data_IF_453219268950
#
_entry.id   IF_453219268950
#
_cell.length_a   1.000
_cell.length_b   1.000
_cell.length_c   1.000
_cell.angle_alpha   90.00
_cell.angle_beta   90.00
_cell.angle_gamma   90.00
#
_symmetry.space_group_name_H-M   'P 1'
#
loop_
_entity.id
_entity.type
_entity.pdbx_description
1 polymer ?
#
# COMPACT_ATOMS: atom_id res chain seq x y z
N UNK A 1 31.60 -13.22 -26.95
CA UNK A 1 30.70 -14.03 -25.92
C UNK A 1 29.87 -13.26 -24.86
N UNK A 2 28.81 -12.85 -24.97
CA UNK A 2 28.23 -11.84 -24.10
C UNK A 2 27.46 -12.85 -23.21
N UNK A 3 27.32 -13.15 -21.48
CA UNK A 3 26.42 -13.56 -21.17
C UNK A 3 25.30 -13.06 -21.12
N UNK A 4 23.77 -14.14 -21.49
CA UNK A 4 22.54 -13.46 -21.45
C UNK A 4 22.37 -13.60 -20.02
N UNK A 5 21.73 -12.53 -19.37
CA UNK A 5 21.24 -12.38 -17.81
C UNK A 5 19.57 -12.69 -18.39
N UNK A 6 19.37 -14.38 -17.90
CA UNK A 6 18.07 -14.41 -17.88
C UNK A 6 16.90 -13.67 -17.08
N UNK A 7 16.09 -12.76 -17.18
CA UNK A 7 15.61 -11.70 -16.67
C UNK A 7 14.30 -12.74 -15.83
N UNK A 8 14.77 -13.31 -14.78
CA UNK A 8 13.40 -13.95 -14.05
C UNK A 8 12.33 -12.55 -13.50
N UNK A 9 11.35 -11.75 -14.18
CA UNK A 9 10.28 -11.25 -14.27
C UNK A 9 8.99 -12.19 -13.60
N UNK A 10 9.22 -12.32 -12.32
CA UNK A 10 7.88 -12.08 -11.06
C UNK A 10 6.60 -11.55 -10.98
N UNK A 11 5.62 -12.24 -11.13
CA UNK A 11 4.26 -10.83 -11.21
C UNK A 11 4.15 -10.08 -9.65
N UNK A 12 4.15 -9.00 -9.89
CA UNK A 12 3.40 -7.95 -8.68
C UNK A 12 1.82 -7.55 -9.09
N UNK A 13 1.07 -7.97 -8.09
CA UNK A 13 0.25 -7.36 -7.69
C UNK A 13 0.27 -6.13 -6.89
N UNK A 14 0.67 -4.61 -7.93
CA UNK A 14 0.14 -3.37 -6.70
C UNK A 14 -1.54 -3.74 -6.66
N UNK A 15 -1.67 -4.22 -5.47
CA UNK A 15 -2.74 -3.75 -4.73
C UNK A 15 -2.41 -2.76 -3.65
N UNK A 16 -3.43 -1.33 -4.61
CA UNK A 16 -4.06 -0.45 -3.97
C UNK A 16 -4.73 -0.38 -2.79
N UNK A 17 -4.11 0.14 -1.83
CA UNK A 17 -4.61 -0.35 0.04
C UNK A 17 -6.20 0.59 -0.43
N UNK A 18 -7.25 0.60 -1.99
CA UNK A 18 -8.13 1.24 -1.71
C UNK A 18 -9.24 -0.11 -0.98
N UNK A 19 -9.87 0.30 0.34
CA UNK A 19 -10.71 -0.34 0.79
C UNK A 19 -12.02 -0.73 0.13
N UNK A 20 -11.93 -1.91 -1.33
CA UNK A 20 -13.05 -2.22 -1.69
C UNK A 20 -13.77 -3.41 -1.84
N UNK A 21 -15.06 -3.93 -1.27
CA UNK A 21 -15.57 -5.40 -1.19
C UNK A 21 -14.68 -6.51 -2.16
N UNK A 22 -14.38 -7.58 -1.75
CA UNK A 22 -14.16 -8.72 -2.10
C UNK A 22 -15.82 -9.51 -2.67
N UNK A 23 -15.75 -9.20 -3.83
CA UNK A 23 -16.92 -10.09 -4.64
C UNK A 23 -16.46 -11.35 -5.27
N UNK A 24 -15.97 -12.22 -4.72
CA UNK A 24 -15.62 -13.48 -5.56
C UNK A 24 -15.64 -13.41 -7.14
N UNK A 25 -14.30 -13.80 -7.75
CA UNK A 25 -14.11 -14.75 -8.90
C UNK A 25 -12.78 -15.64 -8.85
N UNK A 26 -13.04 -16.59 -8.48
CA UNK A 26 -11.65 -17.65 -8.38
C UNK A 26 -10.69 -17.19 -9.26
N UNK A 27 -9.23 -17.43 -9.51
CA UNK A 27 -8.16 -18.01 -9.85
C UNK A 27 -7.23 -17.60 -9.47
N UNK A 28 -6.41 -18.24 -8.46
CA UNK A 28 -4.93 -18.16 -8.73
C UNK A 28 -4.25 -17.34 -7.39
N UNK A 29 -4.73 -17.38 -5.78
CA UNK A 29 -4.15 -16.86 -4.84
C UNK A 29 -3.13 -17.72 -4.63
N UNK A 30 -2.09 -17.24 -4.48
CA UNK A 30 -1.22 -18.20 -3.85
C UNK A 30 -1.64 -18.48 -2.63
N UNK A 31 -1.49 -19.76 -1.70
CA UNK A 31 -2.15 -19.90 -0.54
C UNK A 31 -1.55 -19.44 0.77
N UNK A 32 -2.32 -18.28 1.36
CA UNK A 32 -1.72 -18.20 2.71
C UNK A 32 -2.41 -19.59 3.33
N UNK A 33 -1.90 -20.48 2.89
CA UNK A 33 -2.12 -21.72 3.80
C UNK A 33 -1.01 -22.14 4.82
N UNK A 34 -0.36 -20.86 5.23
CA UNK A 34 0.56 -21.46 6.47
C UNK A 34 -0.64 -21.61 7.77
N UNK A 35 -0.83 -22.86 8.01
CA UNK A 35 -1.16 -23.13 9.27
C UNK A 35 -2.64 -23.57 10.16
N UNK A 36 -3.57 -22.89 9.32
CA UNK A 36 -5.18 -23.50 9.48
C UNK A 36 -5.98 -24.60 9.36
N UNK A 37 -5.10 -25.78 8.97
CA UNK A 37 -6.03 -27.26 8.18
C UNK A 37 -6.78 -27.51 9.20
N UNK A 38 -6.66 -26.95 10.85
CA UNK A 38 -7.27 -28.31 11.77
C UNK A 38 -8.01 -27.10 12.90
N UNK A 39 -8.88 -26.50 12.29
CA UNK A 39 -10.13 -25.48 13.14
C UNK A 39 -10.91 -26.42 13.71
N UNK A 40 -10.99 -26.83 14.45
CA UNK A 40 -11.53 -27.45 16.02
C UNK A 40 -13.13 -27.32 15.81
N UNK A 41 -13.89 -27.89 15.67
CA UNK A 41 -15.48 -27.85 16.02
C UNK A 41 -15.61 -26.56 17.32
N UNK A 42 -15.08 -26.00 18.49
CA UNK A 42 -15.39 -25.04 19.40
C UNK A 42 -14.74 -23.89 18.94
N UNK A 43 -13.56 -23.96 17.83
CA UNK A 43 -13.08 -22.56 17.47
C UNK A 43 -14.51 -22.05 15.90
N UNK A 44 -14.91 -23.09 15.34
CA UNK A 44 -15.62 -23.11 14.40
C UNK A 44 -17.38 -22.20 15.25
N UNK A 45 -17.32 -22.39 16.53
CA UNK A 45 -18.72 -22.28 17.27
C UNK A 45 -18.18 -20.66 17.64
N UNK A 46 -16.73 -20.63 18.10
CA UNK A 46 -16.27 -19.00 18.83
C UNK A 46 -16.09 -18.18 17.05
N UNK A 47 -16.28 -18.58 16.12
CA UNK A 47 -15.56 -17.64 14.61
C UNK A 47 -17.40 -17.17 14.30
N UNK A 48 -18.16 -18.03 14.63
CA UNK A 48 -19.91 -17.81 14.18
C UNK A 48 -20.21 -16.90 15.48
N UNK A 49 -19.51 -16.47 16.45
CA UNK A 49 -20.12 -15.59 17.64
C UNK A 49 -19.21 -14.28 17.37
N UNK A 50 -18.35 -14.09 16.63
CA UNK A 50 -17.49 -13.02 16.12
C UNK A 50 -18.42 -12.04 15.49
N UNK A 51 -18.48 -11.14 15.01
CA UNK A 51 -18.76 -10.09 14.17
C UNK A 51 -17.66 -9.22 13.53
N UNK A 52 -18.10 -8.52 12.31
CA UNK A 52 -17.04 -7.74 11.71
C UNK A 52 -17.20 -6.38 12.29
N UNK A 53 -16.01 -5.63 12.49
CA UNK A 53 -16.38 -4.70 13.04
C UNK A 53 -16.26 -3.47 12.01
N UNK A 54 -16.70 -2.64 11.88
CA UNK A 54 -16.50 -1.24 11.32
C UNK A 54 -16.00 -0.29 11.16
N UNK A 55 -14.73 -0.06 10.52
CA UNK A 55 -13.49 0.52 10.81
C UNK A 55 -14.37 2.19 11.04
N UNK A 56 -14.21 3.15 11.58
CA UNK A 56 -14.51 4.71 11.09
C UNK A 56 -13.51 5.33 10.34
N UNK A 57 -12.36 4.84 10.42
CA UNK A 57 -10.89 5.44 9.77
C UNK A 57 -11.59 4.97 7.67
N UNK A 58 -12.16 3.27 7.74
CA UNK A 58 -12.47 3.00 6.33
C UNK A 58 -13.89 4.26 5.84
N UNK A 59 -14.27 4.29 6.57
CA UNK A 59 -15.64 5.30 6.34
C UNK A 59 -15.55 6.24 5.66
N UNK A 60 -14.26 7.37 6.71
CA UNK A 60 -13.36 8.61 6.72
C UNK A 60 -13.02 8.58 5.17
N UNK A 61 -12.45 7.51 5.03
CA UNK A 61 -11.76 7.31 3.42
C UNK A 61 -12.64 7.01 2.43
N UNK A 62 -14.07 6.41 2.57
CA UNK A 62 -14.79 6.37 1.77
C UNK A 62 -15.23 7.31 1.25
N UNK A 63 -15.81 8.50 2.26
CA UNK A 63 -16.66 9.51 2.22
C UNK A 63 -15.51 10.44 1.38
N UNK A 64 -14.38 10.65 1.76
CA UNK A 64 -13.26 11.71 1.38
C UNK A 64 -13.30 11.18 0.11
N UNK A 65 -13.01 9.42 -0.36
CA UNK A 65 -13.16 9.11 -1.80
C UNK A 65 -14.61 9.64 -2.87
N UNK A 66 -15.45 9.43 -2.38
CA UNK A 66 -16.41 9.45 -2.48
C UNK A 66 -16.85 11.38 -3.18
N UNK A 67 -16.31 12.22 -1.86
CA UNK A 67 -16.66 13.83 -2.59
C UNK A 67 -15.21 13.75 -3.52
N UNK A 68 -13.93 13.39 -3.13
CA UNK A 68 -13.27 13.54 -4.20
C UNK A 68 -13.40 13.21 -5.69
N UNK A 69 -13.77 12.08 -6.13
CA UNK A 69 -14.98 11.51 -7.23
C UNK A 69 -15.82 12.20 -7.90
N UNK A 70 -16.69 13.23 -6.98
CA UNK A 70 -17.83 13.90 -7.26
C UNK A 70 -17.11 14.92 -7.94
N UNK A 71 -16.14 15.80 -7.47
CA UNK A 71 -15.74 17.05 -8.01
C UNK A 71 -15.03 16.59 -9.19
N UNK A 72 -14.23 15.23 -9.26
CA UNK A 72 -13.14 14.73 -10.49
C UNK A 72 -14.16 14.92 -11.43
N UNK A 73 -15.21 13.79 -11.57
CA UNK A 73 -16.67 13.59 -12.38
C UNK A 73 -17.15 14.54 -12.77
N UNK A 74 -17.53 15.73 -11.81
CA UNK A 74 -18.33 17.14 -12.06
C UNK A 74 -17.18 18.11 -13.23
N UNK A 75 -15.97 17.80 -13.36
CA UNK A 75 -15.19 18.77 -13.42
C UNK A 75 -14.66 20.23 -12.30
N UNK A 76 -15.09 19.98 -11.63
CA UNK A 76 -14.67 21.09 -10.11
C UNK A 76 -13.78 20.87 -9.76
N UNK A 77 -12.52 21.77 -11.14
CA UNK A 77 -10.89 21.60 -10.85
C UNK A 77 -10.47 22.25 -9.94
N UNK A 78 -11.16 23.81 -9.71
CA UNK A 78 -10.33 24.65 -8.63
C UNK A 78 -11.01 23.87 -7.15
N UNK A 79 -11.90 23.47 -6.85
CA UNK A 79 -12.18 22.72 -5.63
C UNK A 79 -11.23 21.42 -5.63
N UNK A 80 -10.64 20.76 -6.68
CA UNK A 80 -9.52 20.17 -6.24
C UNK A 80 -8.21 20.71 -6.28
N UNK A 81 -7.62 21.45 -6.87
CA UNK A 81 -6.91 22.29 -6.32
C UNK A 81 -6.77 22.75 -5.41
N UNK A 82 -8.38 23.61 -4.79
CA UNK A 82 -8.08 24.28 -3.16
C UNK A 82 -7.51 23.00 -2.36
N UNK A 83 -8.54 22.05 -3.15
CA UNK A 83 -8.48 20.19 -1.77
C UNK A 83 -6.86 19.78 -1.60
N UNK A 84 -6.53 19.52 -2.52
CA UNK A 84 -4.70 19.47 -3.06
C UNK A 84 -4.22 20.11 -1.78
N UNK A 85 -4.34 21.73 -2.04
CA UNK A 85 -3.17 22.59 -1.78
C UNK A 85 -3.30 22.88 -0.48
N UNK A 86 -4.48 22.86 0.43
CA UNK A 86 -5.00 22.35 1.56
C UNK A 86 -4.27 20.95 2.44
N UNK A 87 -4.50 20.41 1.97
CA UNK A 87 -3.70 18.76 2.10
C UNK A 87 -2.34 18.71 2.46
N UNK A 88 -1.86 19.69 1.37
CA UNK A 88 0.03 19.47 1.82
C UNK A 88 0.45 20.87 2.43
N UNK A 89 -0.19 22.02 3.05
CA UNK A 89 -0.64 22.51 3.37
C UNK A 89 -0.62 22.60 5.13
N UNK A 90 -1.28 21.59 5.33
CA UNK A 90 -1.57 20.84 6.32
C UNK A 90 -1.09 19.33 6.55
N UNK A 91 -0.79 19.00 5.81
CA UNK A 91 0.30 17.62 6.05
C UNK A 91 -1.09 16.48 6.87
N UNK A 92 -2.51 17.04 6.40
CA UNK A 92 -3.72 16.42 6.79
C UNK A 92 -3.57 14.81 7.17
N UNK A 93 -4.16 14.47 8.05
CA UNK A 93 -3.85 12.95 8.41
C UNK A 93 -5.23 12.04 8.10
N UNK A 94 -5.30 10.70 8.27
CA UNK A 94 -6.31 9.98 8.70
C UNK A 94 -6.32 9.49 10.17
N UNK A 95 -7.28 9.17 10.59
CA UNK A 95 -7.15 8.95 12.24
C UNK A 95 -6.22 7.52 12.72
N UNK A 96 -5.50 6.82 11.46
CA UNK A 96 -4.72 6.19 11.07
C UNK A 96 -3.55 6.31 11.05
N UNK A 97 -3.63 7.60 10.97
CA UNK A 97 -1.92 8.02 10.33
C UNK A 97 -1.71 7.97 8.90
N UNK A 98 -2.38 7.45 8.23
CA UNK A 98 -2.20 7.50 6.84
C UNK A 98 -2.76 9.19 5.78
N UNK A 99 -2.00 9.25 5.10
CA UNK A 99 -1.50 10.40 4.52
C UNK A 99 -3.24 11.28 3.22
N UNK A 100 -3.88 12.18 3.53
CA UNK A 100 -5.38 12.21 2.95
C UNK A 100 -4.62 13.63 1.69
N UNK A 101 -3.59 13.73 1.83
CA UNK A 101 -2.84 13.59 -0.05
C UNK A 101 -2.70 12.40 -0.66
N UNK A 102 -2.13 11.76 -0.36
CA UNK A 102 -2.09 9.96 -1.06
C UNK A 102 -3.63 9.74 -1.46
N UNK A 103 -4.62 9.46 -0.70
CA UNK A 103 -5.88 9.14 -0.37
C UNK A 103 -6.97 9.71 -1.68
N UNK A 104 -6.30 11.24 -1.73
CA UNK A 104 -6.67 12.69 -2.53
C UNK A 104 -6.58 11.38 -4.63
N UNK A 105 -5.12 11.41 -4.77
CA UNK A 105 -5.12 11.36 -5.68
C UNK A 105 -5.29 9.63 -6.30
N UNK A 106 -5.37 8.72 -5.02
CA UNK A 106 -5.89 6.95 -5.20
C UNK A 106 -7.56 7.38 -5.68
N UNK A 107 -8.25 8.49 -5.08
CA UNK A 107 -9.61 8.76 -5.66
C UNK A 107 -9.89 8.64 -6.85
N UNK A 108 -9.14 8.80 -7.92
CA UNK A 108 -9.39 9.14 -9.51
C UNK A 108 -8.19 8.00 -10.25
N UNK A 109 -8.51 6.82 -9.56
CA UNK A 109 -7.74 5.48 -9.55
C UNK A 109 -9.23 4.37 -10.26
N UNK A 110 -8.86 3.72 -10.96
CA UNK A 110 -9.73 2.87 -11.46
C UNK A 110 -9.85 1.60 -11.02
N UNK A 111 -11.11 1.25 -10.75
CA UNK A 111 -10.72 -0.46 -10.54
C UNK A 111 -10.58 -1.46 -11.46
N UNK A 112 -9.96 -2.92 -11.54
CA UNK A 112 -10.18 -3.83 -12.59
C UNK A 112 -11.11 -4.17 -13.25
N UNK A 113 -12.24 -4.13 -11.95
CA UNK A 113 -13.47 -4.31 -12.70
C UNK A 113 -14.11 -3.27 -13.88
N UNK A 114 -13.76 -2.62 -13.83
CA UNK A 114 -13.91 -0.93 -15.19
C UNK A 114 -13.78 -1.10 -16.85
N UNK A 115 -14.49 -1.29 -17.06
CA UNK A 115 -14.75 -1.62 -18.57
C UNK A 115 -13.73 -0.81 -19.29
N UNK A 116 -13.12 -0.84 -20.38
CA UNK A 116 -12.16 0.05 -21.05
C UNK A 116 -12.89 1.39 -21.37
N UNK A 117 -14.01 1.45 -21.06
CA UNK A 117 -14.32 2.95 -21.84
C UNK A 117 -14.64 3.89 -20.67
N UNK A 118 -14.21 3.34 -19.21
CA UNK A 118 -14.36 3.76 -18.08
C UNK A 118 -12.91 4.42 -18.14
N UNK A 119 -11.87 3.92 -18.28
CA UNK A 119 -11.03 4.62 -18.74
C UNK A 119 -10.71 5.23 -19.66
N UNK A 120 -10.90 5.32 -20.67
CA UNK A 120 -11.06 6.38 -21.74
C UNK A 120 -11.44 7.59 -21.00
N UNK A 121 -12.67 7.34 -20.40
CA UNK A 121 -13.56 8.76 -19.87
C UNK A 121 -12.58 9.60 -19.02
N UNK A 122 -11.89 8.66 -18.04
CA UNK A 122 -11.31 9.47 -17.07
C UNK A 122 -9.79 9.66 -17.61
N UNK A 123 -9.31 9.30 -18.51
CA UNK A 123 -8.04 9.77 -19.40
C UNK A 123 -8.41 11.49 -19.83
N UNK A 124 -10.19 10.79 -20.39
CA UNK A 124 -10.58 12.99 -21.20
C UNK A 124 -10.58 13.45 -20.08
N UNK A 125 -10.84 13.24 -18.98
CA UNK A 125 -11.07 14.41 -18.16
C UNK A 125 -9.97 14.68 -17.15
N UNK A 126 -8.84 13.89 -17.32
CA UNK A 126 -7.79 14.40 -16.90
C UNK A 126 -6.86 15.25 -17.57
N UNK A 127 -6.85 15.43 -19.36
CA UNK A 127 -6.72 15.90 -20.28
C UNK A 127 -7.27 17.49 -20.00
N UNK A 128 -8.28 17.16 -19.61
CA UNK A 128 -9.38 18.55 -19.76
C UNK A 128 -8.94 19.31 -18.44
N UNK A 129 -8.29 18.62 -17.45
CA UNK A 129 -8.34 19.29 -15.95
C UNK A 129 -7.02 20.57 -16.23
N UNK A 130 -5.80 19.22 -17.07
CA UNK A 130 -4.43 19.88 -17.49
C UNK A 130 -4.73 20.87 -18.28
N UNK A 131 -5.71 20.78 -19.01
CA UNK A 131 -6.00 22.29 -20.38
C UNK A 131 -6.58 23.56 -19.38
N UNK A 132 -7.31 23.10 -18.74
CA UNK A 132 -7.53 23.67 -17.26
C UNK A 132 -7.44 24.74 -16.86
N UNK A 133 -5.54 23.96 -16.08
CA UNK A 133 -4.68 24.13 -15.19
C UNK A 133 -3.44 23.65 -15.72
N UNK A 134 -2.92 24.46 -16.81
CA UNK A 134 -1.21 24.08 -17.03
C UNK A 134 -0.07 23.49 -16.35
N UNK A 135 0.24 24.32 -15.28
CA UNK A 135 0.92 24.79 -14.19
C UNK A 135 0.45 23.85 -13.16
N UNK A 136 -0.66 23.39 -12.76
CA UNK A 136 -0.96 22.75 -11.70
C UNK A 136 -0.32 21.29 -11.47
N UNK A 137 0.75 21.45 -10.46
CA UNK A 137 1.34 20.33 -10.30
C UNK A 137 0.28 18.95 -9.45
N UNK A 138 -0.97 19.31 -8.99
CA UNK A 138 -1.91 18.39 -8.36
C UNK A 138 -2.49 18.04 -10.24
N UNK A 139 -2.87 18.52 -11.37
CA UNK A 139 -3.19 18.02 -12.04
C UNK A 139 -2.18 16.82 -13.14
N UNK A 140 -0.88 17.59 -12.85
CA UNK A 140 -0.01 16.57 -12.94
C UNK A 140 0.16 15.35 -12.80
N UNK A 141 0.40 15.60 -11.58
CA UNK A 141 0.47 13.84 -10.85
C UNK A 141 -0.89 13.19 -10.95
N UNK A 142 -2.06 13.92 -10.77
CA UNK A 142 -3.10 12.89 -11.00
C UNK A 142 -3.10 12.25 -12.54
N UNK A 143 -2.91 13.10 -13.59
CA UNK A 143 -2.87 12.19 -14.98
C UNK A 143 -1.63 11.26 -14.49
N UNK A 144 0.01 11.32 -14.30
CA UNK A 144 0.86 10.77 -14.16
C UNK A 144 0.70 9.23 -13.74
N UNK A 145 -0.46 9.20 -12.04
CA UNK A 145 -0.47 8.15 -11.59
C UNK A 145 -1.83 7.40 -11.87
N UNK A 146 -2.53 8.16 -13.17
CA UNK A 146 -3.70 7.14 -13.93
C UNK A 146 -2.90 6.51 -15.19
N UNK A 147 -1.97 7.26 -15.58
CA UNK A 147 -1.42 6.42 -16.48
C UNK A 147 -0.02 4.96 -15.58
N UNK A 148 0.22 5.13 -14.60
CA UNK A 148 0.62 4.24 -13.64
C UNK A 148 -0.40 3.50 -13.51
N UNK A 149 -1.71 3.50 -12.68
CA UNK A 149 -2.67 2.63 -12.82
C UNK A 149 -3.13 1.85 -13.37
N UNK A 150 -3.35 2.75 -15.12
CA UNK A 150 -3.71 2.12 -16.18
C UNK A 150 -2.27 1.11 -16.47
N UNK A 151 -1.24 1.51 -16.64
CA UNK A 151 0.11 0.68 -16.99
C UNK A 151 -0.75 -0.96 -16.05
N UNK A 152 -0.66 -0.85 -15.07
CA UNK A 152 -0.39 -1.78 -13.76
C UNK A 152 -2.09 -2.79 -14.35
N UNK A 153 -3.17 -1.89 -14.92
CA UNK A 153 -4.46 -2.86 -15.38
C UNK A 153 -3.65 -3.47 -16.65
N UNK A 154 -3.48 -3.08 -17.44
CA UNK A 154 -3.64 -3.66 -18.91
C UNK A 154 -2.62 -5.17 -18.81
N UNK A 155 -1.51 -4.65 -17.85
CA UNK A 155 -0.81 -5.58 -17.27
C UNK A 155 -1.32 -6.84 -16.99
N UNK A 156 -1.80 -6.57 -15.84
CA UNK A 156 -2.70 -7.59 -15.01
C UNK A 156 -1.82 -8.18 -13.85
N UNK A 157 -2.33 -9.08 -13.28
CA UNK A 157 -1.53 -9.92 -11.76
C UNK A 157 -0.87 -11.10 -12.02
N UNK A 158 -0.71 -11.36 -13.51
CA UNK A 158 -0.06 -12.75 -14.06
C UNK A 158 1.31 -12.74 -13.62
N UNK A 159 1.84 -13.96 -13.85
CA UNK A 159 3.57 -13.78 -13.96
C UNK A 159 3.84 -13.18 -15.49
N UNK A 160 5.18 -12.46 -15.07
CA UNK A 160 5.57 -11.64 -16.97
C UNK A 160 5.96 -13.06 -18.21
N UNK A 161 5.75 -14.02 -17.43
CA UNK A 161 6.26 -15.05 -18.34
C UNK A 161 4.47 -15.71 -19.25
N UNK A 162 3.38 -14.99 -19.01
CA UNK A 162 1.89 -15.05 -18.77
C UNK A 162 1.36 -13.67 -19.08
N UNK A 163 2.03 -12.89 -19.82
CA UNK A 163 1.88 -11.33 -19.90
C UNK A 163 2.41 -11.29 -21.44
N UNK A 164 1.28 -11.13 -22.24
CA UNK A 164 1.44 -11.26 -23.77
C UNK A 164 2.54 -9.84 -24.70
N UNK A 165 2.78 -10.09 -25.12
CA UNK A 165 3.81 -8.84 -26.18
C UNK A 165 3.26 -7.79 -25.96
N UNK A 166 1.70 -7.94 -26.54
CA UNK A 166 0.90 -6.90 -26.46
C UNK A 166 0.53 -5.86 -25.40
N UNK A 167 0.73 -6.47 -24.42
CA UNK A 167 0.06 -6.10 -22.95
C UNK A 167 1.54 -5.74 -22.59
N UNK A 168 2.58 -5.90 -22.39
CA UNK A 168 4.19 -5.65 -22.32
C UNK A 168 4.25 -4.14 -22.99
N UNK A 169 3.97 -4.46 -24.13
CA UNK A 169 4.38 -2.89 -24.86
C UNK A 169 3.00 -1.90 -24.10
N UNK A 170 2.22 -2.22 -24.09
CA UNK A 170 1.36 -1.47 -23.70
C UNK A 170 1.30 -1.01 -22.52
N UNK A 171 2.21 -1.57 -21.53
CA UNK A 171 2.32 -1.68 -19.89
C UNK A 171 3.62 -0.27 -20.17
N UNK A 172 4.46 -0.61 -21.33
CA UNK A 172 5.87 0.19 -21.43
C UNK A 172 5.43 1.34 -21.84
N UNK A 173 4.79 1.87 -22.54
CA UNK A 173 4.20 3.24 -23.28
C UNK A 173 3.09 3.54 -22.08
N UNK A 174 2.59 3.03 -21.53
CA UNK A 174 1.91 4.14 -19.79
C UNK A 174 2.82 4.18 -19.06
N UNK A 175 3.82 3.63 -18.93
CA UNK A 175 4.58 4.22 -18.26
C UNK A 175 5.57 4.98 -18.46
N UNK A 176 5.87 5.62 -20.44
CA UNK A 176 6.79 6.15 -20.84
C UNK A 176 6.11 7.60 -20.35
N UNK A 177 4.44 7.72 -20.74
CA UNK A 177 3.79 8.61 -20.48
C UNK A 177 3.46 9.03 -19.14
N UNK A 178 3.79 8.19 -18.12
CA UNK A 178 3.55 9.29 -16.71
C UNK A 178 4.65 9.76 -16.31
N UNK A 179 6.16 8.79 -16.80
CA UNK A 179 7.38 9.69 -16.93
C UNK A 179 7.36 11.06 -17.73
N UNK A 180 6.87 10.86 -18.90
CA UNK A 180 7.16 12.44 -19.78
C UNK A 180 6.30 13.39 -19.00
N UNK A 181 4.76 13.13 -18.16
CA UNK A 181 4.32 14.00 -17.36
C UNK A 181 4.84 14.13 -16.19
N UNK A 182 5.31 13.44 -15.20
CA UNK A 182 6.65 13.46 -14.26
C UNK A 182 7.60 14.72 -14.30
N UNK A 183 8.20 14.41 -15.80
CA UNK A 183 9.52 15.15 -16.01
C UNK A 183 9.47 16.76 -16.33
N UNK A 184 7.90 16.82 -17.12
CA UNK A 184 7.36 18.03 -17.70
C UNK A 184 7.64 18.69 -15.96
N UNK A 185 6.50 18.11 -14.58
CA UNK A 185 6.03 18.82 -13.65
C UNK A 185 7.15 19.29 -12.54
N UNK A 186 8.27 18.26 -13.25
CA UNK A 186 9.58 17.93 -12.22
C UNK A 186 9.53 19.43 -11.31
N UNK A 187 9.82 20.73 -12.75
CA UNK A 187 10.31 22.16 -12.56
C UNK A 187 9.66 23.03 -11.78
N UNK A 188 8.08 22.78 -11.38
CA UNK A 188 7.60 23.12 -11.52
C UNK A 188 7.45 23.84 -9.77
N UNK A 189 7.35 25.24 -9.49
CA UNK A 189 7.67 25.89 -8.22
C UNK A 189 7.19 24.72 -7.19
N UNK A 190 5.87 24.78 -7.26
CA UNK A 190 5.16 23.71 -5.68
C UNK A 190 5.33 21.90 -6.51
N UNK A 191 5.77 21.79 -4.86
CA UNK A 191 5.93 19.98 -4.85
C UNK A 191 4.82 19.82 -4.13
N UNK A 192 5.27 18.03 -4.51
CA UNK A 192 3.63 17.24 -3.79
C UNK A 192 4.74 15.89 -3.65
N UNK A 193 4.67 15.21 -2.12
CA UNK A 193 4.85 14.08 -1.63
C UNK A 193 4.49 13.03 -2.48
N UNK A 194 3.53 13.27 -3.49
CA UNK A 194 2.86 12.17 -4.03
C UNK A 194 3.53 12.03 -5.73
N UNK A 195 3.87 13.25 -6.50
CA UNK A 195 5.10 13.06 -7.28
C UNK A 195 5.98 12.41 -7.12
N UNK A 196 7.51 12.00 -6.32
CA UNK A 196 7.90 11.26 -5.96
C UNK A 196 7.22 9.85 -5.42
N UNK A 197 6.07 9.49 -4.88
CA UNK A 197 5.58 8.23 -5.08
C UNK A 197 5.50 7.80 -6.10
N UNK A 198 4.72 8.86 -7.18
CA UNK A 198 4.09 8.18 -8.33
C UNK A 198 5.32 7.68 -9.46
N UNK A 199 6.75 8.74 -8.89
CA UNK A 199 8.31 8.39 -10.22
C UNK A 199 8.72 7.24 -9.91
N UNK A 200 9.10 6.79 -8.19
CA UNK A 200 9.05 5.78 -7.71
C UNK A 200 9.04 4.38 -7.93
N UNK A 201 7.19 4.68 -8.45
CA UNK A 201 6.23 3.31 -8.52
C UNK A 201 6.94 2.70 -10.51
N UNK A 202 6.42 4.24 -10.90
CA UNK A 202 6.80 4.60 -12.42
C UNK A 202 8.64 3.83 -12.71
N UNK A 203 9.35 3.87 -11.98
CA UNK A 203 11.17 3.84 -11.91
C UNK A 203 10.79 2.32 -11.59
N UNK A 204 10.18 1.87 -10.73
CA UNK A 204 9.85 0.33 -10.18
C UNK A 204 9.70 -0.42 -11.62
N UNK A 205 8.47 -0.13 -12.51
CA UNK A 205 7.92 -0.90 -13.15
C UNK A 205 8.55 -0.78 -14.57
N UNK A 206 9.63 0.10 -14.63
CA UNK A 206 10.57 0.50 -16.34
C UNK A 206 12.11 -0.03 -15.59
N UNK A 207 12.23 -1.02 -14.22
CA UNK A 207 13.26 -1.32 -13.69
C UNK A 207 14.68 -0.32 -13.84
N UNK A 208 14.23 0.58 -13.22
CA UNK A 208 15.74 1.96 -13.31
C UNK A 208 16.72 1.39 -12.59
N UNK A 209 17.82 1.25 -12.92
CA UNK A 209 19.09 1.11 -12.02
C UNK A 209 18.81 1.30 -10.69
N UNK A 210 19.81 0.80 -10.16
CA UNK A 210 19.43 0.91 -8.82
C UNK A 210 19.93 2.29 -7.87
N UNK A 211 21.05 2.65 -8.04
CA UNK A 211 22.09 4.07 -8.28
C UNK A 211 20.76 5.28 -8.14
N UNK A 212 20.51 5.30 -9.64
CA UNK A 212 19.05 6.02 -9.53
C UNK A 212 17.56 6.00 -8.93
N UNK A 213 17.53 4.86 -8.56
CA UNK A 213 16.02 4.74 -7.91
C UNK A 213 16.31 5.35 -6.68
N UNK A 214 18.07 4.52 -5.98
CA UNK A 214 18.25 5.21 -4.75
C UNK A 214 18.25 7.03 -4.64
N UNK A 215 18.51 7.31 -5.44
CA UNK A 215 19.04 9.22 -5.33
C UNK A 215 17.46 9.57 -5.64
N UNK A 216 16.50 8.77 -6.46
CA UNK A 216 14.94 9.59 -6.05
C UNK A 216 14.26 9.27 -5.06
N UNK A 217 14.45 8.00 -4.13
CA UNK A 217 14.65 7.89 -3.16
C UNK A 217 15.24 9.07 -1.78
N UNK A 218 16.38 9.02 -2.08
CA UNK A 218 16.85 10.12 -1.01
C UNK A 218 16.10 11.47 -1.33
N UNK A 219 15.81 12.00 -2.61
CA UNK A 219 15.33 13.46 -3.03
C UNK A 219 14.18 13.11 -2.28
N UNK A 220 13.19 11.83 -2.59
CA UNK A 220 11.65 12.01 -1.57
C UNK A 220 12.10 12.63 -0.20
N UNK A 221 13.05 11.33 0.50
CA UNK A 221 12.50 11.54 2.25
C UNK A 221 13.09 12.41 2.52
N UNK A 222 14.11 13.49 1.78
CA UNK A 222 14.57 14.65 2.09
C UNK A 222 13.80 15.79 2.18
N UNK A 223 12.46 15.79 0.95
CA UNK A 223 11.40 16.46 0.96
C UNK A 223 10.49 16.39 2.21
N UNK A 224 10.00 15.46 2.09
CA UNK A 224 9.49 14.68 2.99
C UNK A 224 9.09 13.42 4.10
N UNK A 225 10.13 13.41 5.22
CA UNK A 225 11.06 12.04 6.04
C UNK A 225 9.81 11.16 6.38
N UNK A 226 8.29 12.46 7.02
CA UNK A 226 7.57 12.05 7.49
C UNK A 226 6.21 11.28 6.80
N UNK A 227 6.57 11.30 5.14
CA UNK A 227 6.13 10.44 3.99
C UNK A 227 6.21 9.05 3.87
N UNK A 228 5.48 8.43 4.83
CA UNK A 228 5.95 6.94 4.81
C UNK A 228 5.94 5.92 4.07
N UNK A 229 5.08 6.48 2.62
CA UNK A 229 4.97 5.90 1.57
C UNK A 229 6.37 5.48 0.58
N UNK A 230 7.54 6.60 0.62
CA UNK A 230 8.50 6.47 0.22
C UNK A 230 9.53 5.43 0.36
N UNK A 231 9.33 5.60 2.20
CA UNK A 231 10.51 4.41 2.39
C UNK A 231 9.51 2.96 2.35
N UNK A 232 8.41 3.03 2.37
CA UNK A 232 7.48 1.94 1.70
C UNK A 232 7.97 0.88 0.32
N UNK A 233 7.55 2.46 -0.80
CA UNK A 233 8.41 2.03 -2.13
C UNK A 233 9.46 1.65 -2.26
N UNK A 234 10.68 1.78 -1.22
CA UNK A 234 11.74 1.45 -1.67
C UNK A 234 12.01 0.39 -0.72
N UNK A 235 11.70 -0.21 0.61
CA UNK A 235 11.62 -1.53 1.09
C UNK A 235 10.90 -2.59 0.01
N UNK A 236 9.67 -2.16 -0.78
CA UNK A 236 9.14 -3.27 -1.36
C UNK A 236 9.58 -3.52 -2.86
N UNK A 237 10.60 -2.32 -3.17
CA UNK A 237 11.58 -2.82 -4.14
C UNK A 237 12.61 -3.67 -4.19
N UNK A 238 13.31 -3.65 -3.08
CA UNK A 238 14.19 -4.66 -2.35
C UNK A 238 13.41 -6.02 -1.95
N UNK A 239 12.33 -6.30 -1.96
CA UNK A 239 12.10 -7.56 -1.82
C UNK A 239 12.25 -8.86 -3.31
N UNK A 240 13.18 -9.61 -2.83
CA UNK A 240 13.51 -10.74 -3.52
C UNK A 240 12.35 -11.09 -4.88
N UNK A 241 11.20 -10.84 -4.90
CA UNK A 241 10.61 -10.55 -6.23
C UNK A 241 10.55 -9.48 -7.13
N UNK A 242 11.16 -8.37 -6.58
CA UNK A 242 11.98 -7.30 -7.72
C UNK A 242 13.64 -7.18 -7.71
N UNK A 243 13.83 -6.74 -7.27
CA UNK A 243 15.45 -6.08 -7.48
C UNK A 243 15.99 -6.30 -6.29
N UNK A 244 15.61 -6.64 -4.67
CA UNK A 244 16.91 -7.01 -3.91
C UNK A 244 16.80 -8.46 -3.78
N UNK A 245 18.02 -8.64 -2.56
CA UNK A 245 18.28 -9.37 -2.16
C UNK A 245 17.53 -10.05 -1.01
N UNK A 246 17.42 -11.45 -0.01
CA UNK A 246 16.92 -11.28 1.40
C UNK A 246 17.79 -11.19 2.26
N UNK A 247 17.12 -10.07 2.91
CA UNK A 247 17.76 -9.16 3.90
C UNK A 247 17.69 -8.10 3.72
N UNK A 248 18.02 -7.83 2.65
CA UNK A 248 18.02 -6.25 2.15
C UNK A 248 16.41 -5.15 2.42
N UNK A 249 15.76 -5.30 2.25
CA UNK A 249 14.73 -4.54 2.80
C UNK A 249 14.60 -4.41 4.43
N UNK A 250 14.82 -5.35 4.79
CA UNK A 250 14.82 -5.67 6.43
C UNK A 250 15.82 -4.52 6.60
N UNK A 251 17.22 -4.50 6.57
CA UNK A 251 18.12 -3.75 6.56
C UNK A 251 17.65 -1.78 6.25
N UNK A 252 17.23 -2.04 4.83
CA UNK A 252 16.64 -0.57 4.59
C UNK A 252 15.38 -0.35 5.83
N UNK A 253 14.52 -0.77 6.15
CA UNK A 253 13.33 -0.66 7.15
C UNK A 253 14.16 -0.06 8.41
N UNK A 254 15.26 -1.01 9.15
CA UNK A 254 16.04 -0.62 10.00
C UNK A 254 16.65 1.46 9.97
N UNK A 255 17.55 1.49 8.56
CA UNK A 255 18.37 2.62 8.41
C UNK A 255 16.81 3.68 8.33
N UNK A 256 15.81 3.68 7.42
CA UNK A 256 14.41 4.18 7.55
C UNK A 256 13.53 5.06 9.30
N UNK A 257 13.62 3.42 9.86
CA UNK A 257 13.60 3.90 11.43
C UNK A 257 14.16 4.81 12.09
N UNK A 258 16.21 4.91 11.87
CA UNK A 258 16.83 5.24 12.20
C UNK A 258 17.22 6.67 11.83
N UNK A 259 16.19 7.17 10.94
CA UNK A 259 16.36 7.89 10.33
C UNK A 259 15.83 9.46 11.03
N UNK A 260 17.12 10.16 11.04
CA UNK A 260 16.63 11.68 12.17
C UNK A 260 15.55 12.62 11.55
N UNK A 261 14.47 13.18 12.78
CA UNK A 261 13.59 14.08 11.47
C UNK A 261 12.35 12.62 11.30
N UNK A 262 12.27 11.60 11.03
CA UNK A 262 11.41 10.19 10.42
C UNK A 262 10.40 10.05 11.19
N UNK A 263 10.08 9.00 11.39
CA UNK A 263 9.04 8.04 12.14
C UNK A 263 9.29 7.46 13.27
N UNK A 264 11.02 7.28 13.46
CA UNK A 264 11.53 6.16 14.32
C UNK A 264 10.51 5.06 14.12
N UNK A 265 10.64 4.18 15.05
CA UNK A 265 10.27 2.47 15.05
C UNK A 265 8.44 2.67 14.19
N UNK A 266 8.00 3.53 14.11
CA UNK A 266 6.27 3.86 13.43
C UNK A 266 6.78 3.47 12.06
N UNK A 267 7.75 3.91 11.49
CA UNK A 267 8.12 3.89 10.15
C UNK A 267 8.89 2.11 9.83
N UNK A 268 9.44 1.79 10.65
CA UNK A 268 9.40 0.12 10.60
C UNK A 268 8.14 -0.44 10.83
N UNK A 269 7.24 -0.70 12.04
CA UNK A 269 6.00 -1.18 11.70
C UNK A 269 5.51 -1.04 10.52
N UNK A 270 5.09 0.05 9.90
CA UNK A 270 4.29 0.77 8.81
C UNK A 270 5.17 -0.21 7.43
N UNK A 271 6.46 -0.61 7.15
CA UNK A 271 6.91 -1.22 6.61
C UNK A 271 6.66 -2.75 6.81
N UNK A 272 6.56 -3.61 7.60
CA UNK A 272 6.27 -4.47 8.10
C UNK A 272 4.82 -4.91 7.64
N UNK A 273 3.39 -4.03 8.56
CA UNK A 273 2.41 -4.22 7.95
C UNK A 273 2.54 -4.38 6.46
N UNK A 274 2.81 -3.23 5.56
CA UNK A 274 2.48 -2.93 4.54
C UNK A 274 3.21 -4.47 3.54
N UNK A 275 4.12 -5.09 3.71
CA UNK A 275 5.18 -6.08 3.38
C UNK A 275 4.67 -7.41 3.33
N UNK A 276 4.17 -7.61 4.71
CA UNK A 276 3.72 -8.96 5.04
C UNK A 276 2.54 -9.85 4.65
N UNK A 277 2.26 -9.32 3.15
CA UNK A 277 1.45 -9.96 2.41
C UNK A 277 1.98 -10.75 1.06
N UNK A 278 3.41 -10.51 1.24
CA UNK A 278 4.32 -10.56 0.38
C UNK A 278 5.27 -11.70 0.61
N UNK A 279 5.39 -11.66 2.09
CA UNK A 279 6.49 -12.82 2.86
C UNK A 279 5.78 -14.02 3.46
N UNK A 280 6.17 -15.08 3.68
CA UNK A 280 5.65 -16.12 4.28
C UNK A 280 5.05 -15.99 5.70
N UNK A 281 6.23 -16.67 6.42
CA UNK A 281 5.80 -16.30 8.07
C UNK A 281 7.10 -14.94 8.15
N UNK A 282 6.26 -14.07 8.54
CA UNK A 282 7.33 -12.89 8.15
C UNK A 282 8.56 -12.99 9.30
N UNK A 283 8.50 -12.88 10.60
CA UNK A 283 9.55 -13.51 11.06
C UNK A 283 10.21 -14.63 11.45
N UNK A 284 9.90 -15.40 10.83
CA UNK A 284 10.78 -17.13 11.28
C UNK A 284 11.36 -17.10 9.31
N UNK A 285 11.09 -16.39 8.16
CA UNK A 285 11.16 -16.32 7.05
C UNK A 285 12.04 -16.10 6.48
N UNK A 286 12.23 -14.42 7.52
CA UNK A 286 12.60 -13.36 6.98
C UNK A 286 14.00 -13.03 7.85
N UNK A 287 14.43 -11.52 7.84
CA UNK A 287 15.16 -11.11 9.09
C UNK A 287 14.60 -9.92 9.42
N UNK A 288 13.53 -9.82 9.13
CA UNK A 288 12.37 -8.68 10.02
C UNK A 288 12.46 -8.51 11.81
N UNK A 289 12.61 -7.55 12.24
CA UNK A 289 12.71 -7.78 13.76
C UNK A 289 11.54 -7.49 14.91
N UNK A 290 11.05 -8.73 15.39
CA UNK A 290 10.20 -8.46 16.17
C UNK A 290 10.19 -7.72 17.44
N UNK A 291 11.19 -7.29 17.49
CA UNK A 291 11.05 -6.41 18.83
C UNK A 291 11.46 -4.79 18.48
N UNK A 292 11.71 -4.83 17.06
CA UNK A 292 11.47 -3.04 16.36
C UNK A 292 10.23 -3.14 15.95
N UNK A 293 9.31 -3.91 15.11
CA UNK A 293 7.88 -3.99 14.80
C UNK A 293 6.59 -3.57 15.99
N UNK A 294 7.39 -4.59 17.26
CA UNK A 294 6.60 -4.28 18.68
C UNK A 294 6.70 -2.98 19.00
N UNK A 295 7.88 -2.24 18.99
CA UNK A 295 8.24 -1.25 19.31
C UNK A 295 7.66 0.18 18.60
N UNK A 296 7.74 0.03 16.76
CA UNK A 296 6.56 0.65 16.33
C UNK A 296 4.93 0.78 16.41
N UNK A 297 4.49 -0.80 16.50
CA UNK A 297 3.30 -0.94 17.07
C UNK A 297 2.76 -0.17 18.13
N UNK A 298 3.86 0.02 19.12
CA UNK A 298 2.98 0.73 19.93
C UNK A 298 3.37 2.12 19.90
N UNK A 299 4.02 2.86 19.17
CA UNK A 299 4.06 4.32 19.00
C UNK A 299 3.08 4.20 17.75
N UNK A 300 2.29 3.74 17.37
CA UNK A 300 1.48 3.87 16.18
C UNK A 300 -0.28 3.40 16.85
N UNK A 301 -0.61 2.87 17.98
CA UNK A 301 -1.06 2.97 18.72
C UNK A 301 -1.26 3.73 19.82
N UNK A 302 -0.48 4.56 20.33
CA UNK A 302 0.36 5.53 21.17
C UNK A 302 -0.56 6.94 20.39
N UNK A 303 -0.40 7.33 18.80
CA UNK A 303 -0.87 8.13 18.25
C UNK A 303 -1.98 8.06 17.77
N UNK A 304 -2.40 6.41 17.72
CA UNK A 304 -3.56 6.56 16.55
C UNK A 304 -4.36 5.77 17.71
N UNK A 305 -5.06 5.68 18.54
CA UNK A 305 -5.50 5.06 19.73
C UNK A 305 -6.45 4.47 18.99
N UNK A 306 -7.41 4.71 18.51
CA UNK A 306 -8.95 4.29 17.77
C UNK A 306 -8.61 3.68 16.60
N UNK A 307 -7.36 3.86 16.12
CA UNK A 307 -7.38 2.80 14.71
C UNK A 307 -7.65 1.21 14.71
N UNK A 308 -8.61 0.73 14.47
CA UNK A 308 -9.00 -0.83 14.50
C UNK A 308 -7.96 -1.40 14.12
N UNK A 309 -7.88 -1.23 12.68
CA UNK A 309 -6.49 -1.66 12.16
C UNK A 309 -5.26 -1.76 12.81
N UNK A 310 -5.16 -0.51 13.00
CA UNK A 310 -3.50 -0.86 13.85
C UNK A 310 -3.52 -1.90 15.19
N UNK A 311 -4.78 -2.26 15.57
CA UNK A 311 -5.10 -3.09 16.93
C UNK A 311 -4.94 -4.63 16.08
N UNK A 312 -5.73 -4.99 15.56
CA UNK A 312 -6.26 -5.79 14.32
C UNK A 312 -4.60 -6.42 13.55
N UNK A 313 -3.88 -5.49 13.26
CA UNK A 313 -2.81 -5.96 12.97
C UNK A 313 -1.59 -5.95 13.42
N UNK A 314 -1.34 -5.59 14.58
CA UNK A 314 -0.89 -5.72 15.51
C UNK A 314 -0.99 -7.08 16.59
N UNK A 315 -2.45 -7.70 16.76
CA UNK A 315 -2.91 -9.07 17.15
C UNK A 315 -1.62 -9.80 16.54
N UNK A 316 -2.49 -9.61 14.77
CA UNK A 316 -1.37 -10.34 13.87
C UNK A 316 -0.44 -11.01 14.05
N UNK A 317 0.62 -9.62 13.93
CA UNK A 317 1.90 -10.03 13.63
C UNK A 317 2.54 -10.20 15.13
N UNK A 318 1.48 -9.67 16.08
CA UNK A 318 2.23 -10.78 17.55
C UNK A 318 2.24 -12.70 17.72
N UNK A 319 1.17 -12.42 16.71
CA UNK A 319 0.93 -14.27 16.71
C UNK A 319 1.82 -14.55 15.85
N UNK A 320 2.23 -14.08 14.82
CA UNK A 320 3.42 -14.23 13.82
C UNK A 320 4.79 -14.69 14.39
N UNK A 321 4.65 -13.89 15.30
CA UNK A 321 6.06 -13.46 16.18
C UNK A 321 5.86 -14.28 17.34
N UNK A 322 4.86 -15.27 17.67
CA UNK A 322 4.85 -16.08 18.85
C UNK A 322 5.17 -15.61 20.37
N UNK A 323 4.50 -13.73 20.06
CA UNK A 323 4.63 -12.84 21.21
C UNK A 323 3.20 -13.77 22.20
N UNK A 324 2.85 -14.03 22.77
CA UNK A 324 1.68 -14.96 23.51
C UNK A 324 1.26 -13.87 24.24
N UNK A 325 1.62 -13.07 25.02
CA UNK A 325 1.74 -11.58 25.64
C UNK A 325 1.00 -10.82 25.27
N UNK A 326 1.67 -10.01 24.31
CA UNK A 326 1.38 -8.88 23.14
C UNK A 326 0.11 -9.37 22.51
N UNK A 327 -0.14 -10.86 22.00
CA UNK A 327 -0.90 -10.91 21.16
C UNK A 327 -2.36 -11.25 21.92
N UNK A 328 -2.30 -11.50 23.27
CA UNK A 328 -3.31 -11.32 24.40
C UNK A 328 -3.83 -10.16 24.52
N UNK A 329 -3.12 -8.96 24.52
CA UNK A 329 -3.75 -7.93 24.98
C UNK A 329 -4.00 -7.25 23.92
N UNK A 330 -3.77 -7.84 22.62
CA UNK A 330 -4.30 -6.95 21.20
C UNK A 330 -5.44 -7.45 20.69
N UNK A 331 -5.68 -9.17 21.33
CA UNK A 331 -7.34 -9.57 21.17
C UNK A 331 -8.16 -9.04 22.33
N UNK A 332 -8.04 -8.97 23.59
CA UNK A 332 -8.68 -8.61 24.27
C UNK A 332 -9.08 -6.93 24.40
N UNK A 333 -8.04 -6.44 23.99
CA UNK A 333 -9.16 -5.40 23.44
C UNK A 333 -10.01 -5.17 22.01
N UNK A 334 -9.78 -6.04 21.26
CA UNK A 334 -10.88 -6.40 20.33
C UNK A 334 -11.97 -7.20 20.79
N UNK A 335 -11.70 -7.88 21.50
CA UNK A 335 -12.74 -8.76 21.96
C UNK A 335 -13.62 -9.68 21.16
N UNK A 336 -14.83 -9.55 20.55
CA UNK A 336 -15.53 -10.42 19.19
C UNK A 336 -15.20 -9.62 18.18
N UNK A 337 -14.57 -8.53 17.89
CA UNK A 337 -14.67 -8.20 16.90
C UNK A 337 -13.92 -8.19 15.91
N UNK A 338 -13.83 -8.55 15.00
CA UNK A 338 -12.22 -8.48 14.24
C UNK A 338 -12.82 -7.23 12.74
N UNK A 339 -11.46 -7.14 12.07
CA UNK A 339 -11.23 -6.15 10.88
C UNK A 339 -11.22 -7.41 9.50
N UNK A 340 -11.92 -7.84 8.47
CA UNK A 340 -12.13 -8.58 7.05
C UNK A 340 -10.88 -7.89 6.46
N UNK A 341 -10.33 -6.83 6.68
CA UNK A 341 -9.11 -6.52 5.81
C UNK A 341 -7.68 -7.09 6.27
N UNK A 342 -7.83 -7.43 7.56
CA UNK A 342 -6.80 -8.15 8.48
C UNK A 342 -6.82 -9.37 8.63
N UNK A 343 -8.06 -9.85 8.95
CA UNK A 343 -8.29 -11.41 9.07
C UNK A 343 -9.43 -11.10 7.98
N UNK A 344 -9.22 -12.20 6.71
CA UNK A 344 -10.40 -12.02 6.23
C UNK A 344 -11.55 -13.43 6.58
N UNK A 345 -10.51 -14.79 7.11
CA UNK A 345 -11.43 -15.96 7.91
C UNK A 345 -11.76 -15.40 9.24
N UNK A 346 -12.91 -15.53 9.94
CA UNK A 346 -13.27 -15.34 10.94
C UNK A 346 -12.96 -16.39 12.15
N UNK A 347 -12.66 -17.72 11.49
CA UNK A 347 -12.03 -18.98 12.21
C UNK A 347 -10.55 -18.65 12.19
N UNK A 348 -9.53 -17.91 11.70
CA UNK A 348 -8.04 -17.97 11.70
C UNK A 348 -8.33 -16.70 13.20
N UNK A 349 -9.38 -15.97 13.17
CA UNK A 349 -9.24 -14.69 14.11
C UNK A 349 -9.14 -15.59 15.40
N UNK A 350 -10.71 -16.51 15.15
CA UNK A 350 -10.89 -17.11 16.15
C UNK A 350 -9.76 -18.20 17.30
N UNK A 351 -8.69 -18.77 16.21
CA UNK A 351 -8.09 -19.92 16.22
C UNK A 351 -6.44 -18.67 16.85
N UNK A 352 -6.19 -17.86 16.39
CA UNK A 352 -5.20 -17.09 16.75
C UNK A 352 -5.54 -16.72 18.03
N UNK A 353 -6.56 -15.79 18.62
CA UNK A 353 -7.45 -15.51 19.67
C UNK A 353 -7.46 -16.81 21.06
N UNK A 354 -7.61 -17.88 20.12
CA UNK A 354 -7.23 -19.19 21.64
C UNK A 354 -6.06 -19.32 21.60
N UNK A 355 -4.80 -19.68 21.04
CA UNK A 355 -4.16 -19.32 20.99
C UNK A 355 -3.32 -18.25 22.26
N UNK A 356 -3.71 -17.21 21.77
CA UNK A 356 -2.90 -16.03 22.71
C UNK A 356 -3.33 -16.35 23.97
N UNK A 357 -4.66 -16.94 23.95
CA UNK A 357 -5.37 -17.16 25.36
C UNK A 357 -4.98 -18.16 26.20
N UNK A 358 -4.80 -19.20 25.50
CA UNK A 358 -4.22 -20.66 26.26
C UNK A 358 -2.85 -20.76 26.08
N UNK A 359 -1.96 -20.57 24.92
CA UNK A 359 -0.66 -21.28 24.70
C UNK A 359 -0.64 -22.81 23.95
N UNK A 360 -2.39 -23.14 23.45
CA UNK A 360 -2.18 -24.22 22.56
C UNK A 360 -2.91 -23.74 21.36
N UNK A 361 -2.10 -24.17 20.11
CA UNK A 361 -2.44 -23.91 18.85
C UNK A 361 -3.35 -25.26 18.26
#
# INVERSE_FOLDING_TARGET
>A
MKPHHSLCLLSVLLVCLSGCDEKSSSTASSDDSGGVENIDAAEREAAAKLRKAVDPVEQEIDAFTAEARQMFGSRRFDDLEKLAADLRATKSLFRDGSWKIRQFYVSFERSDEEPDKAWKAADQIHREWIKAKPESITAQIAHANFYVNYAWFVRGSGYASSVSDKENFSFEKRLESALEVLKFSREFPEKDPMWWNVALTTALGQGWPKEDFDKLVEEAVAFEPTYHRHDYQRAYSLLPRWYGDPGDWEAYAMKAAERKGGLGAEMYARIVIGLRKFEGQMFQDTQASWPKTKEGLQQLRTKYPDSLRIINEAALLATMATDQAYAKEMFDLLGDTYLPSVFPKPERFAHYRNWARTGKW
#
